data_IF_424014322542
#
_entry.id   IF_424014322542
#
_cell.length_a   1.000
_cell.length_b   1.000
_cell.length_c   1.000
_cell.angle_alpha   90.00
_cell.angle_beta   90.00
_cell.angle_gamma   90.00
#
_symmetry.space_group_name_H-M   'P 1'
#
loop_
_entity.id
_entity.type
_entity.pdbx_description
1 polymer ?
#
# COMPACT_ATOMS: atom_id res chain seq x y z
N UNK A 1 13.90 -35.94 24.75
CA UNK A 1 14.49 -36.99 25.22
C UNK A 1 16.04 -37.35 24.72
N UNK A 2 16.49 -38.45 24.54
CA UNK A 2 17.93 -38.72 24.25
C UNK A 2 18.48 -38.02 22.45
N UNK A 3 18.93 -37.36 22.44
CA UNK A 3 18.91 -36.97 20.98
C UNK A 3 19.84 -35.38 20.82
N UNK A 4 20.24 -35.17 19.58
CA UNK A 4 20.76 -33.79 19.17
C UNK A 4 19.84 -32.79 18.09
N UNK A 5 19.91 -32.02 19.08
CA UNK A 5 18.45 -30.84 18.79
C UNK A 5 19.47 -29.06 18.40
N UNK A 6 18.75 -28.31 17.77
CA UNK A 6 19.30 -26.97 17.21
C UNK A 6 18.68 -26.29 17.82
N UNK A 7 19.35 -25.22 18.69
CA UNK A 7 18.33 -24.79 19.61
C UNK A 7 18.95 -23.22 19.20
N UNK A 8 17.58 -22.08 19.35
CA UNK A 8 17.81 -20.88 19.56
C UNK A 8 17.14 -20.01 20.58
N UNK A 9 17.50 -18.74 20.62
CA UNK A 9 16.48 -17.89 21.36
C UNK A 9 15.39 -17.23 20.82
N UNK A 10 14.15 -16.65 21.33
CA UNK A 10 13.36 -16.00 20.70
C UNK A 10 12.56 -15.04 21.84
N UNK A 11 12.26 -13.70 21.25
CA UNK A 11 12.48 -12.61 22.20
C UNK A 11 11.46 -11.28 21.49
N UNK A 12 10.25 -11.61 21.12
CA UNK A 12 9.32 -10.88 20.68
C UNK A 12 8.34 -9.59 21.68
N UNK A 13 8.95 -9.62 22.85
CA UNK A 13 8.42 -8.70 23.61
C UNK A 13 9.95 -8.14 24.69
N UNK A 14 10.86 -8.05 24.30
CA UNK A 14 12.57 -8.16 25.38
C UNK A 14 12.92 -7.10 23.76
N UNK A 15 14.00 -6.39 24.30
CA UNK A 15 14.82 -5.73 23.17
C UNK A 15 15.86 -6.49 22.69
N UNK A 16 16.20 -7.69 22.87
CA UNK A 16 16.97 -8.60 22.27
C UNK A 16 16.96 -9.51 21.15
N UNK A 17 18.12 -9.47 20.29
CA UNK A 17 17.72 -10.01 18.99
C UNK A 17 18.03 -12.05 19.33
N UNK A 18 17.32 -12.06 18.77
CA UNK A 18 17.15 -13.60 18.51
C UNK A 18 18.19 -14.01 18.17
N UNK A 19 18.66 -15.31 18.27
CA UNK A 19 20.30 -15.46 18.25
C UNK A 19 20.41 -17.92 18.02
N UNK A 20 20.81 -18.47 17.14
CA UNK A 20 21.03 -19.75 17.38
C UNK A 20 22.09 -19.79 18.15
N UNK A 21 22.30 -21.13 18.78
CA UNK A 21 23.46 -21.43 19.46
C UNK A 21 24.53 -20.88 19.37
N UNK A 22 25.75 -20.32 19.74
CA UNK A 22 27.32 -19.87 19.36
C UNK A 22 26.89 -19.05 18.22
N UNK A 23 26.02 -18.23 18.20
CA UNK A 23 25.84 -17.47 16.84
C UNK A 23 26.33 -17.95 15.58
N UNK A 24 25.37 -18.98 15.72
CA UNK A 24 25.01 -19.78 14.22
C UNK A 24 24.20 -18.89 13.46
N UNK A 25 24.61 -19.15 11.69
CA UNK A 25 23.70 -18.12 11.07
C UNK A 25 23.35 -19.34 10.08
N UNK A 26 21.88 -19.96 9.95
CA UNK A 26 21.40 -20.96 9.14
C UNK A 26 21.49 -21.10 7.58
N UNK A 27 21.99 -19.72 7.25
CA UNK A 27 22.15 -19.20 5.79
C UNK A 27 23.87 -20.11 5.68
N UNK A 28 24.12 -20.09 6.48
CA UNK A 28 25.94 -20.22 6.62
C UNK A 28 26.06 -21.23 6.45
N UNK A 29 24.87 -22.51 7.32
CA UNK A 29 25.41 -23.76 7.62
C UNK A 29 24.46 -24.20 8.74
N UNK A 30 24.25 -25.38 9.01
CA UNK A 30 23.50 -26.14 9.91
C UNK A 30 24.08 -25.48 11.58
N UNK A 31 23.02 -24.92 12.45
CA UNK A 31 23.87 -24.86 13.90
C UNK A 31 24.38 -25.55 14.62
N UNK A 32 24.99 -25.26 15.68
CA UNK A 32 26.24 -26.49 16.40
C UNK A 32 24.88 -27.00 16.78
N UNK A 33 24.58 -28.64 16.76
CA UNK A 33 23.69 -29.54 18.08
C UNK A 33 23.82 -29.71 19.36
N UNK A 34 23.01 -29.49 19.87
CA UNK A 34 23.19 -29.58 21.23
C UNK A 34 22.59 -31.05 21.58
N UNK A 35 23.85 -31.95 22.39
CA UNK A 35 23.59 -33.41 22.70
C UNK A 35 22.68 -33.82 24.22
N UNK A 36 21.26 -33.62 24.05
CA UNK A 36 20.64 -34.04 25.20
C UNK A 36 20.81 -35.68 25.47
N UNK A 37 21.14 -36.13 26.79
CA UNK A 37 20.90 -37.41 27.27
C UNK A 37 19.90 -37.53 27.92
N UNK A 38 18.75 -38.22 28.38
CA UNK A 38 18.11 -38.39 29.38
C UNK A 38 18.41 -39.02 30.54
N UNK A 39 18.31 -39.53 31.56
CA UNK A 39 17.04 -38.09 32.25
C UNK A 39 18.49 -37.03 32.53
N UNK A 40 19.44 -36.69 32.95
CA UNK A 40 19.96 -36.16 33.34
C UNK A 40 19.94 -34.51 32.03
N UNK A 41 20.55 -33.51 32.70
CA UNK A 41 20.24 -32.26 32.33
C UNK A 41 21.61 -31.98 31.80
N UNK A 42 21.63 -31.04 30.21
CA UNK A 42 22.65 -30.53 29.84
C UNK A 42 23.24 -29.30 29.89
N UNK A 43 24.32 -29.14 31.09
CA UNK A 43 24.46 -27.82 31.35
C UNK A 43 25.58 -27.36 30.57
N UNK A 44 25.70 -25.89 30.91
CA UNK A 44 26.45 -25.14 30.24
C UNK A 44 25.81 -24.77 28.68
N UNK A 45 24.86 -24.78 28.26
CA UNK A 45 24.22 -24.46 26.88
C UNK A 45 23.57 -22.53 27.37
N UNK A 46 24.53 -21.44 26.95
CA UNK A 46 24.34 -20.52 27.62
C UNK A 46 24.16 -19.48 26.49
N UNK A 47 23.53 -17.77 26.29
CA UNK A 47 23.37 -17.62 25.56
C UNK A 47 23.82 -15.58 25.52
N UNK A 48 24.34 -15.10 24.61
CA UNK A 48 24.80 -13.78 25.38
C UNK A 48 24.22 -12.89 24.01
N UNK A 49 22.94 -12.58 24.68
CA UNK A 49 22.21 -11.64 23.79
C UNK A 49 22.45 -10.68 23.42
N UNK A 50 22.73 -10.01 21.99
CA UNK A 50 22.78 -8.39 22.10
C UNK A 50 21.36 -7.46 21.57
N UNK A 51 21.56 -6.48 22.24
CA UNK A 51 19.95 -6.07 22.35
C UNK A 51 20.21 -5.32 20.73
N UNK A 52 18.79 -5.40 20.70
CA UNK A 52 18.06 -4.34 19.40
C UNK A 52 17.91 -3.41 18.99
N UNK A 53 17.56 -2.84 18.28
CA UNK A 53 17.04 -1.41 18.58
C UNK A 53 15.02 -1.16 18.36
N UNK A 54 14.92 0.10 18.38
CA UNK A 54 13.70 0.16 18.73
C UNK A 54 12.75 1.27 17.13
N UNK A 55 11.57 1.26 16.91
CA UNK A 55 10.78 1.44 15.94
C UNK A 55 9.64 2.17 17.26
N UNK A 56 8.98 3.44 16.80
CA UNK A 56 7.79 4.27 17.23
C UNK A 56 7.14 4.59 16.99
N UNK A 57 6.28 5.16 16.65
CA UNK A 57 5.41 6.00 16.01
C UNK A 57 3.47 5.90 16.46
N UNK A 58 2.71 6.13 15.51
CA UNK A 58 0.79 6.17 16.09
C UNK A 58 0.93 5.59 14.76
N UNK A 59 -0.65 4.58 15.36
CA UNK A 59 -1.52 4.39 14.01
C UNK A 59 -2.67 4.63 14.33
N UNK A 60 -2.72 5.28 13.12
CA UNK A 60 -4.33 5.62 12.59
C UNK A 60 -5.10 4.70 12.34
N UNK A 61 -6.56 4.69 12.73
CA UNK A 61 -7.65 4.59 11.85
C UNK A 61 -8.66 4.91 12.16
N UNK A 62 -10.09 5.26 11.22
CA UNK A 62 -11.02 6.28 11.72
C UNK A 62 -12.06 5.03 11.89
N UNK A 63 -12.33 4.34 11.55
CA UNK A 63 -13.08 3.14 11.67
C UNK A 63 -12.65 2.02 12.46
N UNK A 64 -11.42 2.38 13.40
CA UNK A 64 -11.31 0.71 14.23
C UNK A 64 -12.23 1.17 15.31
N UNK A 65 -13.29 -0.13 15.88
CA UNK A 65 -14.04 0.33 16.85
C UNK A 65 -14.23 -1.04 17.90
N UNK A 66 -14.10 -1.43 19.06
CA UNK A 66 -14.22 -2.59 19.48
C UNK A 66 -13.38 -3.88 19.52
N UNK A 67 -12.07 -3.57 18.67
CA UNK A 67 -11.32 -4.89 18.53
C UNK A 67 -10.05 -4.19 18.85
N UNK A 68 -8.59 -5.38 18.02
CA UNK A 68 -7.53 -4.75 18.62
C UNK A 68 -6.31 -4.23 17.64
N UNK A 69 -5.59 -3.97 17.77
CA UNK A 69 -4.20 -3.27 16.48
C UNK A 69 -3.43 -4.38 17.01
N UNK A 70 -2.72 -5.04 16.05
CA UNK A 70 -1.26 -5.19 16.13
C UNK A 70 -0.53 -4.78 15.19
N UNK A 71 0.72 -4.20 16.04
CA UNK A 71 1.65 -4.26 15.16
C UNK A 71 2.98 -4.94 14.97
N UNK A 72 3.81 -4.87 13.88
CA UNK A 72 4.54 -5.69 14.06
C UNK A 72 5.75 -5.55 12.73
N UNK A 73 6.92 -6.38 13.19
CA UNK A 73 8.16 -6.02 12.05
C UNK A 73 8.25 -7.30 11.49
N UNK A 74 8.73 -7.17 10.22
CA UNK A 74 9.62 -8.68 9.22
C UNK A 74 10.23 -8.53 8.80
N UNK A 75 11.25 -9.39 8.49
CA UNK A 75 12.52 -9.72 7.70
C UNK A 75 12.68 -9.33 6.59
N UNK A 76 11.57 -9.01 6.21
CA UNK A 76 11.44 -8.91 4.68
C UNK A 76 9.61 -9.12 4.13
N UNK A 77 9.58 -8.31 2.90
CA UNK A 77 8.47 -7.73 2.08
C UNK A 77 7.30 -8.76 2.61
N UNK A 78 6.22 -8.56 3.35
CA UNK A 78 4.62 -9.38 3.49
C UNK A 78 4.22 -9.84 2.13
N UNK A 79 4.12 -11.21 2.20
CA UNK A 79 3.58 -11.85 0.88
C UNK A 79 1.88 -11.24 0.60
N UNK A 80 0.96 -10.76 -0.54
CA UNK A 80 0.10 -9.88 -0.37
C UNK A 80 -0.92 -11.24 0.30
N UNK A 81 -0.56 -12.74 0.37
CA UNK A 81 -1.85 -13.67 1.00
C UNK A 81 -1.26 -14.03 2.01
N UNK A 82 -0.44 -13.30 2.77
CA UNK A 82 -0.10 -13.67 4.46
C UNK A 82 0.31 -14.62 4.64
N UNK A 83 1.14 -15.36 3.50
CA UNK A 83 1.81 -17.07 3.78
C UNK A 83 2.61 -17.02 4.03
N UNK A 84 3.53 -16.22 4.66
CA UNK A 84 5.01 -15.92 4.95
C UNK A 84 5.32 -15.41 6.51
N UNK A 85 4.03 -14.96 7.13
CA UNK A 85 4.03 -13.82 8.10
C UNK A 85 4.67 -14.25 9.34
N UNK A 86 4.38 -15.39 10.06
CA UNK A 86 5.03 -16.59 11.22
C UNK A 86 6.82 -16.68 10.56
N UNK A 87 7.06 -17.07 9.79
CA UNK A 87 8.79 -16.91 9.48
C UNK A 87 9.17 -15.94 9.14
N UNK A 88 8.38 -14.59 9.03
CA UNK A 88 9.23 -13.33 9.24
C UNK A 88 9.35 -12.50 10.31
N UNK A 89 8.74 -13.11 11.09
CA UNK A 89 8.26 -12.35 12.41
C UNK A 89 9.36 -11.66 12.78
N UNK A 90 9.87 -10.65 12.99
CA UNK A 90 11.07 -10.21 14.22
C UNK A 90 10.26 -9.74 15.47
N UNK A 91 9.24 -8.86 15.60
CA UNK A 91 8.72 -8.40 16.91
C UNK A 91 7.33 -7.82 16.37
N UNK A 92 6.94 -8.10 17.36
CA UNK A 92 4.70 -8.08 17.75
C UNK A 92 4.16 -6.63 18.94
N UNK A 93 3.33 -6.23 19.15
CA UNK A 93 3.05 -5.46 20.13
C UNK A 93 1.73 -5.67 19.64
N UNK A 94 1.18 -5.56 20.68
CA UNK A 94 -0.62 -5.77 20.69
C UNK A 94 -1.43 -4.19 21.66
N UNK A 95 -1.97 -3.81 21.16
CA UNK A 95 -2.83 -2.54 21.29
C UNK A 95 -3.93 -2.65 21.61
N UNK A 96 -4.59 -2.11 22.74
CA UNK A 96 -6.63 -2.43 22.72
C UNK A 96 -6.97 -1.24 21.95
N UNK A 97 -7.22 -1.72 20.86
CA UNK A 97 -7.91 -0.89 19.84
C UNK A 97 -9.59 0.06 19.84
N UNK A 98 -8.89 0.97 21.12
CA UNK A 98 -9.90 1.45 21.79
C UNK A 98 -9.80 3.60 21.28
N UNK A 99 -8.95 3.78 20.65
CA UNK A 99 -8.71 5.38 20.23
C UNK A 99 -8.41 4.85 18.49
N UNK A 100 -9.15 5.92 17.90
CA UNK A 100 -9.37 6.67 16.39
C UNK A 100 -7.26 6.29 15.89
N UNK A 101 -6.81 6.88 16.85
CA UNK A 101 -4.98 7.30 17.23
C UNK A 101 -4.52 6.57 18.44
N UNK A 102 -3.19 5.69 18.26
CA UNK A 102 -2.66 4.57 19.41
C UNK A 102 -1.29 5.09 18.85
N UNK A 103 -0.99 4.98 20.17
CA UNK A 103 0.63 5.06 20.21
C UNK A 103 1.45 3.56 20.25
N UNK A 104 2.25 3.09 19.64
CA UNK A 104 3.33 1.47 19.16
C UNK A 104 4.27 1.91 19.25
N UNK A 105 4.78 1.15 19.96
CA UNK A 105 6.65 0.60 19.68
C UNK A 105 7.17 -0.98 19.57
N UNK A 106 7.54 -1.08 18.56
CA UNK A 106 8.27 -2.18 18.32
C UNK A 106 9.68 -2.39 19.23
N UNK A 107 10.59 -3.59 19.50
CA UNK A 107 11.44 -3.30 20.48
C UNK A 107 12.54 -4.67 19.65
N UNK A 108 13.59 -4.66 20.17
CA UNK A 108 14.53 -6.18 19.61
C UNK A 108 14.44 -6.12 17.59
N UNK A 109 14.66 -5.31 17.11
CA UNK A 109 14.93 -5.09 15.73
C UNK A 109 16.28 -4.81 15.44
N UNK A 110 16.65 -6.13 14.08
CA UNK A 110 18.19 -6.31 14.43
C UNK A 110 18.82 -4.77 13.78
N UNK A 111 20.38 -4.34 13.34
CA UNK A 111 20.94 -3.42 12.87
C UNK A 111 21.30 -3.54 11.64
N UNK A 112 21.46 -2.90 10.66
CA UNK A 112 22.19 -2.99 9.27
C UNK A 112 21.47 -3.80 8.41
N UNK A 113 19.85 -3.68 8.55
CA UNK A 113 19.84 -5.03 7.89
C UNK A 113 18.15 -4.34 7.53
N UNK A 114 17.33 -4.43 6.40
CA UNK A 114 15.92 -4.15 6.21
C UNK A 114 14.75 -4.67 7.05
N UNK A 115 13.84 -4.13 7.17
CA UNK A 115 12.97 -4.15 8.38
C UNK A 115 11.69 -3.76 7.74
N UNK A 116 10.53 -4.20 7.49
CA UNK A 116 8.91 -3.65 7.30
C UNK A 116 8.14 -3.69 8.40
N UNK A 117 7.65 -2.74 8.71
CA UNK A 117 6.88 -2.30 9.79
C UNK A 117 5.54 -2.06 9.27
N UNK A 118 4.18 -3.29 9.67
CA UNK A 118 3.14 -3.35 9.35
C UNK A 118 1.96 -3.28 10.95
N UNK A 119 0.46 -2.61 10.71
CA UNK A 119 0.03 -2.46 11.85
C UNK A 119 -1.63 -3.48 10.93
N UNK A 120 -2.14 -4.27 11.68
CA UNK A 120 -3.11 -5.06 11.48
C UNK A 120 -4.77 -4.77 12.75
N UNK A 121 -5.66 -4.54 12.40
CA UNK A 121 -7.04 -4.34 13.28
C UNK A 121 -7.94 -4.91 12.95
N UNK A 122 -8.45 -5.84 14.11
CA UNK A 122 -9.23 -6.59 13.88
C UNK A 122 -10.53 -6.86 15.04
N UNK A 123 -11.50 -6.80 14.73
CA UNK A 123 -12.77 -7.36 16.15
C UNK A 123 -12.76 -8.84 15.99
N UNK A 124 -12.36 -9.59 15.80
CA UNK A 124 -12.47 -11.07 15.26
C UNK A 124 -11.16 -12.43 15.70
N UNK A 125 -10.24 -11.18 15.30
CA UNK A 125 -8.32 -11.90 15.34
C UNK A 125 -8.92 -13.12 14.74
N UNK A 126 -9.44 -13.20 13.35
CA UNK A 126 -9.62 -14.33 12.08
C UNK A 126 -8.35 -13.69 11.36
N UNK A 127 -7.25 -14.85 11.35
CA UNK A 127 -6.16 -14.91 10.17
C UNK A 127 -6.01 -16.04 9.41
N UNK A 128 -5.64 -15.45 8.39
CA UNK A 128 -5.13 -13.94 7.79
C UNK A 128 -6.73 -13.24 7.95
N UNK A 129 -6.33 -11.58 7.94
CA UNK A 129 -7.19 -10.49 7.67
C UNK A 129 -8.02 -10.99 6.42
N UNK A 130 -9.42 -10.47 6.96
CA UNK A 130 -10.38 -10.78 6.32
C UNK A 130 -11.58 -9.26 5.67
N UNK A 131 -12.21 -9.46 4.60
CA UNK A 131 -12.65 -8.37 4.78
C UNK A 131 -13.43 -7.70 5.97
N UNK A 132 -13.30 -6.22 5.96
CA UNK A 132 -13.79 -5.26 6.48
C UNK A 132 -12.92 -5.58 7.98
N UNK A 133 -11.55 -6.30 8.00
CA UNK A 133 -10.20 -5.57 9.09
C UNK A 133 -9.77 -4.26 8.23
N UNK A 134 -8.95 -4.25 9.15
CA UNK A 134 -8.20 -2.73 8.58
C UNK A 134 -6.73 -3.37 8.62
N UNK A 135 -5.94 -2.72 7.18
CA UNK A 135 -4.55 -3.44 7.02
C UNK A 135 -3.62 -1.89 6.57
N UNK A 136 -2.52 -1.86 7.38
CA UNK A 136 -1.54 -0.46 7.28
C UNK A 136 0.20 -0.80 7.52
N UNK A 137 0.90 0.19 6.65
CA UNK A 137 2.14 -0.13 6.63
C UNK A 137 3.18 0.97 6.51
N UNK A 138 4.04 1.18 7.06
CA UNK A 138 5.08 2.43 7.26
C UNK A 138 4.76 2.83 5.51
N UNK A 139 4.95 3.95 5.03
CA UNK A 139 5.05 4.44 3.85
C UNK A 139 6.34 4.56 3.13
N UNK A 140 7.55 4.25 4.04
CA UNK A 140 8.76 4.88 3.50
C UNK A 140 9.24 3.32 3.62
N UNK A 141 8.53 2.19 4.14
CA UNK A 141 9.35 0.89 3.89
C UNK A 141 10.20 0.34 3.44
N UNK A 142 10.78 -0.21 2.83
CA UNK A 142 11.44 -0.71 4.37
C UNK A 142 12.70 0.01 4.98
N UNK A 143 12.58 -0.27 6.49
CA UNK A 143 13.75 1.14 7.37
C UNK A 143 14.92 -0.45 7.60
N UNK A 144 15.99 0.66 8.01
CA UNK A 144 17.39 0.49 8.17
C UNK A 144 17.32 0.80 9.38
N UNK A 145 17.91 0.36 10.53
CA UNK A 145 18.14 0.78 12.27
C UNK A 145 19.60 0.76 12.06
N UNK A 146 20.33 1.54 12.20
CA UNK A 146 21.36 1.66 12.65
C UNK A 146 22.06 2.13 14.02
N UNK A 147 23.40 0.97 14.57
CA UNK A 147 23.88 1.38 16.19
C UNK A 147 24.36 2.54 16.39
N UNK A 148 23.92 3.93 15.40
CA UNK A 148 24.41 5.26 15.50
C UNK A 148 23.14 6.07 15.82
N UNK A 149 22.22 5.39 15.47
CA UNK A 149 20.69 5.79 15.79
C UNK A 149 19.82 4.86 16.20
N UNK A 150 19.90 4.01 17.03
CA UNK A 150 19.18 2.51 17.40
C UNK A 150 17.72 3.06 17.86
N UNK A 151 17.17 3.81 17.64
CA UNK A 151 15.39 4.04 18.05
C UNK A 151 15.04 5.39 17.13
N UNK A 152 14.17 4.76 16.09
CA UNK A 152 13.39 5.40 15.24
C UNK A 152 11.75 6.02 16.01
N UNK A 153 11.57 7.06 15.97
CA UNK A 153 10.39 7.59 15.89
C UNK A 153 9.54 8.20 14.73
N UNK A 154 8.50 8.36 15.33
CA UNK A 154 7.62 9.04 13.82
C UNK A 154 7.30 7.99 12.46
N UNK A 155 7.47 6.93 12.72
CA UNK A 155 7.14 5.96 12.27
C UNK A 155 5.54 5.73 12.25
N UNK A 156 4.93 6.24 11.53
CA UNK A 156 3.39 6.69 11.66
C UNK A 156 2.70 5.61 10.72
N UNK A 157 1.52 4.79 11.23
CA UNK A 157 1.14 3.73 9.89
C UNK A 157 -0.40 4.41 10.04
N UNK A 158 -1.50 4.22 8.82
CA UNK A 158 -2.48 4.50 8.31
C UNK A 158 -3.50 3.23 8.12
N UNK A 159 -4.24 3.26 9.03
CA UNK A 159 -5.07 1.84 8.64
C UNK A 159 -5.85 2.13 7.56
N UNK A 160 -6.00 1.01 6.66
CA UNK A 160 -7.39 1.40 5.57
C UNK A 160 -8.09 -0.06 5.36
N UNK A 161 -9.12 0.21 5.84
CA UNK A 161 -10.15 -0.90 5.24
C UNK A 161 -9.69 -2.19 4.40
N UNK A 162 -9.64 -3.23 4.55
CA UNK A 162 -9.43 -4.74 3.83
C UNK A 162 -10.78 -4.92 3.04
N UNK A 163 -10.75 -4.72 1.18
CA UNK A 163 -11.83 -4.72 1.38
C UNK A 163 -11.89 -6.12 -0.39
N UNK A 164 -13.03 -6.75 -0.04
CA UNK A 164 -13.02 -8.00 -1.43
C UNK A 164 -13.61 -7.79 -2.43
N UNK A 165 -13.21 -8.07 -3.25
CA UNK A 165 -14.08 -7.64 -4.81
C UNK A 165 -14.53 -6.28 -5.13
N UNK A 166 -13.96 -5.30 -4.72
CA UNK A 166 -13.97 -4.18 -4.36
C UNK A 166 -12.44 -3.31 -3.92
N UNK A 167 -11.84 -2.99 -4.76
CA UNK A 167 -10.77 -2.37 -4.45
C UNK A 167 -9.75 -1.20 -3.82
N UNK A 168 -10.87 -0.30 -3.89
CA UNK A 168 -10.56 0.91 -3.36
C UNK A 168 -11.74 1.15 -1.71
N UNK A 169 -12.66 -0.11 -2.06
CA UNK A 169 -13.42 0.01 -0.62
C UNK A 169 -15.10 1.55 -1.03
N UNK A 170 -14.75 1.64 -2.04
CA UNK A 170 -16.21 2.62 -2.38
C UNK A 170 -17.36 1.95 -2.68
N UNK A 171 -17.40 0.98 -2.13
CA UNK A 171 -18.99 0.06 -2.00
C UNK A 171 -19.70 -0.61 -3.51
N UNK A 172 -18.69 -0.40 -4.62
CA UNK A 172 -19.19 -0.57 -5.75
C UNK A 172 -17.96 -2.06 -6.27
N UNK A 173 -18.44 -2.73 -6.86
CA UNK A 173 -17.84 -4.33 -6.69
C UNK A 173 -16.81 -3.98 -8.13
N UNK A 174 -15.29 -4.12 -8.33
CA UNK A 174 -14.69 -4.18 -9.49
C UNK A 174 -15.24 -4.80 -10.77
N UNK A 175 -14.44 -4.77 -11.88
CA UNK A 175 -15.54 -5.16 -13.34
C UNK A 175 -15.42 -6.52 -13.16
N UNK A 176 -16.39 -7.30 -13.48
CA UNK A 176 -16.13 -8.45 -13.26
C UNK A 176 -16.44 -9.80 -12.41
N UNK A 177 -16.26 -8.36 -11.21
CA UNK A 177 -16.20 -9.54 -9.39
C UNK A 177 -17.52 -9.34 -8.71
N UNK A 178 -17.94 -10.12 -8.06
CA UNK A 178 -19.13 -9.79 -7.49
C UNK A 178 -19.04 -10.85 -5.98
N UNK A 179 -19.56 -9.92 -4.54
CA UNK A 179 -19.88 -10.09 -3.46
C UNK A 179 -20.64 -9.35 -2.89
N UNK A 180 -21.20 -10.39 -1.48
CA UNK A 180 -22.37 -9.84 -0.78
C UNK A 180 -21.86 -8.02 0.01
N UNK A 181 -20.77 -7.60 -0.02
CA UNK A 181 -20.07 -6.68 0.29
C UNK A 181 -19.94 -5.23 -0.85
N UNK A 182 -20.87 -5.69 -2.06
CA UNK A 182 -20.21 -4.65 -2.87
C UNK A 182 -21.62 -4.82 -3.79
N UNK A 183 -22.16 -3.54 -4.37
CA UNK A 183 -23.29 -3.73 -5.42
C UNK A 183 -22.24 -3.14 -6.70
N UNK A 184 -22.59 -3.61 -8.10
CA UNK A 184 -22.16 -2.89 -9.27
C UNK A 184 -21.18 -3.28 -10.01
N UNK A 185 -20.94 -2.67 -11.10
CA UNK A 185 -19.09 -2.18 -11.62
C UNK A 185 -19.06 -1.63 -11.40
N UNK A 186 -17.47 -1.09 -10.85
CA UNK A 186 -16.82 0.29 -10.45
C UNK A 186 -16.33 0.20 -12.08
N UNK A 187 -16.49 1.39 -12.53
CA UNK A 187 -15.88 2.30 -13.34
C UNK A 187 -14.39 3.33 -12.87
N UNK A 188 -13.99 3.02 -11.75
CA UNK A 188 -12.91 3.41 -11.26
C UNK A 188 -12.13 2.14 -10.18
N UNK A 189 -11.89 1.04 -10.24
CA UNK A 189 -11.11 0.23 -9.73
C UNK A 189 -10.12 0.40 -8.78
N UNK A 190 -9.26 1.55 -9.13
CA UNK A 190 -8.11 2.30 -7.82
C UNK A 190 -8.56 3.21 -6.94
N UNK A 191 -10.00 3.89 -7.40
CA UNK A 191 -9.56 5.51 -7.05
C UNK A 191 -11.06 5.50 -6.62
N UNK A 192 -11.35 5.72 -5.04
CA UNK A 192 -12.44 5.89 -4.54
C UNK A 192 -13.41 6.76 -5.10
N UNK A 193 -14.86 6.24 -5.89
CA UNK A 193 -15.51 6.79 -6.46
C UNK A 193 -17.29 6.54 -6.69
N UNK A 194 -17.58 6.46 -5.03
CA UNK A 194 -19.06 5.98 -4.71
C UNK A 194 -20.46 6.79 -5.54
N UNK A 195 -19.92 7.67 -6.60
CA UNK A 195 -21.03 7.78 -6.70
C UNK A 195 -20.86 7.67 -8.69
N UNK A 196 -20.11 6.99 -8.73
CA UNK A 196 -19.58 6.60 -9.91
C UNK A 196 -20.35 7.68 -11.56
N UNK A 197 -19.68 8.66 -11.26
CA UNK A 197 -19.85 10.03 -12.20
C UNK A 197 -18.57 9.06 -13.37
N UNK A 198 -19.44 10.02 -14.16
CA UNK A 198 -18.58 9.53 -16.09
C UNK A 198 -19.74 10.42 -16.83
N UNK A 199 -19.30 11.93 -16.81
CA UNK A 199 -19.83 13.16 -17.24
C UNK A 199 -18.55 12.92 -18.43
N UNK A 200 -17.68 13.02 -18.50
CA UNK A 200 -17.11 12.76 -19.71
C UNK A 200 -16.33 12.11 -20.02
N UNK A 201 -15.98 11.75 -21.72
CA UNK A 201 -16.58 12.74 -22.28
C UNK A 201 -18.14 12.57 -22.58
N UNK A 202 -18.86 13.85 -22.71
CA UNK A 202 -19.94 13.98 -22.49
C UNK A 202 -21.25 12.49 -23.61
N UNK A 203 -21.82 12.06 -22.55
CA UNK A 203 -22.04 10.55 -22.83
C UNK A 203 -21.50 9.52 -21.78
N UNK A 204 -21.00 9.70 -21.54
CA UNK A 204 -19.68 8.98 -20.78
C UNK A 204 -19.24 7.61 -21.85
N UNK A 205 -17.67 7.29 -20.91
CA UNK A 205 -16.96 6.26 -21.89
C UNK A 205 -16.98 4.96 -21.25
N UNK A 206 -17.36 5.02 -20.16
CA UNK A 206 -17.63 3.94 -19.03
C UNK A 206 -16.24 3.73 -18.10
N UNK A 207 -15.86 5.22 -17.64
CA UNK A 207 -14.33 5.52 -17.21
C UNK A 207 -14.50 6.09 -16.18
N UNK A 208 -15.03 6.32 -15.00
CA UNK A 208 -15.27 7.32 -13.78
C UNK A 208 -14.05 8.58 -14.22
N UNK A 209 -15.32 9.68 -13.73
CA UNK A 209 -14.89 10.79 -14.03
C UNK A 209 -12.95 11.22 -12.94
N UNK A 210 -13.33 10.39 -12.17
CA UNK A 210 -11.80 10.73 -11.03
C UNK A 210 -10.82 9.60 -11.54
N UNK A 211 -10.94 8.62 -12.72
CA UNK A 211 -9.86 8.03 -13.05
C UNK A 211 -9.71 8.69 -14.83
N UNK A 212 -10.83 8.72 -15.61
CA UNK A 212 -10.52 9.24 -16.73
C UNK A 212 -9.96 10.27 -16.64
N UNK A 213 -8.95 10.23 -17.52
CA UNK A 213 -7.59 10.57 -17.77
C UNK A 213 -8.36 11.68 -19.45
N UNK A 214 -8.80 12.80 -19.26
CA UNK A 214 -9.57 13.62 -20.23
C UNK A 214 -9.20 14.20 -21.28
N UNK A 215 -7.84 14.44 -20.95
CA UNK A 215 -6.35 15.51 -21.49
C UNK A 215 -4.66 14.41 -21.68
N UNK A 216 -4.96 13.13 -21.80
CA UNK A 216 -3.78 12.27 -22.27
C UNK A 216 -4.06 12.41 -23.56
N UNK A 217 -3.31 13.27 -24.56
CA UNK A 217 -3.21 13.31 -25.55
C UNK A 217 -2.87 12.75 -26.76
N UNK A 218 -1.56 11.73 -26.07
CA UNK A 218 -0.49 11.02 -26.65
C UNK A 218 -0.85 9.25 -26.25
N UNK A 219 -1.56 9.23 -25.40
CA UNK A 219 -2.14 7.74 -24.60
C UNK A 219 -1.17 7.31 -24.06
N UNK A 220 0.11 7.81 -23.38
CA UNK A 220 1.23 7.45 -22.60
C UNK A 220 0.77 6.75 -21.30
N UNK A 221 -0.41 7.01 -20.77
CA UNK A 221 -0.80 6.54 -19.69
C UNK A 221 -0.38 7.88 -18.50
N UNK A 222 -0.09 9.09 -18.74
CA UNK A 222 0.02 9.68 -17.99
C UNK A 222 -0.51 11.04 -18.36
N UNK A 223 -0.25 12.65 -17.58
CA UNK A 223 -0.60 14.12 -18.34
C UNK A 223 0.62 14.78 -17.80
N UNK A 224 1.19 15.53 -18.78
CA UNK A 224 2.21 15.86 -18.47
C UNK A 224 2.60 17.06 -19.49
N UNK A 225 4.31 17.14 -19.21
CA UNK A 225 4.16 18.59 -20.25
C UNK A 225 4.31 17.92 -21.82
N UNK A 226 4.25 17.33 -22.24
CA UNK A 226 4.43 16.99 -23.48
C UNK A 226 2.49 17.05 -23.79
N UNK A 227 1.53 16.36 -23.04
CA UNK A 227 0.42 17.16 -22.90
C UNK A 227 -0.02 18.72 -22.92
N UNK A 228 0.82 19.27 -22.56
CA UNK A 228 0.62 20.52 -22.27
C UNK A 228 1.39 21.58 -23.79
N UNK A 229 1.79 20.93 -23.97
CA UNK A 229 2.59 21.48 -25.18
C UNK A 229 1.64 21.48 -26.70
N UNK A 230 0.60 20.19 -26.42
CA UNK A 230 -0.40 19.78 -27.43
C UNK A 230 -1.62 20.58 -27.15
N UNK A 231 -2.13 21.03 -25.67
CA UNK A 231 -2.92 21.89 -25.47
C UNK A 231 -2.80 23.52 -25.60
N UNK A 232 -1.86 24.09 -25.52
CA UNK A 232 -1.54 25.32 -25.91
C UNK A 232 -1.13 25.25 -27.15
N UNK A 233 -0.60 24.36 -28.17
CA UNK A 233 -1.11 24.70 -29.90
C UNK A 233 -2.30 24.91 -30.40
N UNK A 234 -3.34 24.46 -29.72
CA UNK A 234 -5.06 24.27 -30.11
C UNK A 234 -5.59 25.38 -29.31
N UNK A 235 -5.53 25.82 -27.91
CA UNK A 235 -5.65 26.87 -27.12
C UNK A 235 -6.04 28.17 -27.70
N UNK A 236 -7.62 28.32 -27.29
CA UNK A 236 -8.51 29.29 -28.34
C UNK A 236 -8.59 29.20 -29.65
N UNK A 237 -8.84 27.98 -29.99
CA UNK A 237 -9.91 27.43 -30.91
C UNK A 237 -11.24 27.05 -30.24
N UNK A 238 -12.54 27.66 -31.07
CA UNK A 238 -13.41 27.44 -31.39
C UNK A 238 -14.31 28.22 -32.80
N UNK A 239 -15.84 27.66 -32.30
CA UNK A 239 -16.77 27.89 -33.65
C UNK A 239 -16.19 28.91 -34.58
N UNK A 240 -15.65 30.31 -34.49
CA UNK A 240 -15.94 30.89 -35.12
C UNK A 240 -14.14 31.64 -35.61
N UNK A 241 -13.33 30.22 -34.88
CA UNK A 241 -11.82 30.81 -35.15
C UNK A 241 -11.19 29.44 -34.93
N UNK A 242 -11.09 28.68 -35.83
CA UNK A 242 -10.53 27.49 -36.43
C UNK A 242 -11.39 26.25 -35.40
N UNK A 243 -12.43 26.08 -36.21
CA UNK A 243 -13.38 25.26 -35.13
C UNK A 243 -13.05 23.86 -34.95
N UNK A 244 -13.50 23.47 -34.30
CA UNK A 244 -12.98 21.64 -33.93
C UNK A 244 -13.81 21.06 -34.67
N UNK A 245 -13.49 19.94 -35.53
CA UNK A 245 -14.32 19.09 -36.26
C UNK A 245 -13.59 17.38 -36.61
N UNK A 246 -14.80 16.97 -36.74
CA UNK A 246 -13.71 14.81 -36.65
C UNK A 246 -12.67 14.45 -37.59
N UNK A 247 -12.01 15.45 -38.26
CA UNK A 247 -10.78 15.83 -38.81
C UNK A 247 -10.47 16.54 -38.63
N UNK A 248 -10.18 17.40 -37.83
CA UNK A 248 -9.40 18.02 -37.30
C UNK A 248 -9.64 19.06 -35.89
N UNK A 249 -9.69 18.02 -34.99
CA UNK A 249 -9.63 17.93 -33.22
C UNK A 249 -9.17 19.04 -33.02
N UNK A 250 -9.78 19.08 -31.52
CA UNK A 250 -9.23 20.17 -30.74
C UNK A 250 -8.37 19.60 -29.55
N UNK A 251 -6.81 19.33 -29.85
CA UNK A 251 -6.70 18.60 -28.23
C UNK A 251 -6.28 19.65 -27.50
N UNK A 252 -6.88 19.67 -26.79
CA UNK A 252 -7.40 20.27 -25.49
C UNK A 252 -8.72 20.60 -25.19
N UNK A 253 -9.57 20.35 -26.24
CA UNK A 253 -11.12 20.61 -25.57
C UNK A 253 -11.53 19.58 -24.32
N UNK A 254 -11.29 19.31 -23.50
CA UNK A 254 -11.24 18.06 -22.56
C UNK A 254 -12.46 18.41 -21.82
N UNK A 255 -13.56 19.01 -21.77
CA UNK A 255 -14.65 18.74 -21.70
C UNK A 255 -16.17 18.63 -23.11
N UNK A 256 -15.45 18.94 -24.05
CA UNK A 256 -15.77 18.10 -25.41
C UNK A 256 -17.18 19.27 -25.75
N UNK A 257 -17.21 20.62 -25.27
CA UNK A 257 -18.04 21.71 -25.87
C UNK A 257 -17.89 22.09 -26.77
N UNK A 258 -16.80 21.99 -27.56
CA UNK A 258 -16.46 22.62 -28.94
C UNK A 258 -15.52 23.72 -28.93
N UNK A 259 -14.69 24.20 -28.12
CA UNK A 259 -14.07 25.19 -28.41
C UNK A 259 -12.38 24.24 -26.85
N UNK A 260 -11.16 25.04 -27.61
CA UNK A 260 -10.35 25.11 -26.14
C UNK A 260 -10.18 26.48 -25.42
N UNK A 261 -10.49 26.47 -24.32
CA UNK A 261 -10.58 27.65 -23.51
C UNK A 261 -9.99 27.57 -21.99
N UNK A 262 -10.06 28.82 -21.16
CA UNK A 262 -9.83 28.64 -19.82
C UNK A 262 -10.66 27.19 -18.94
N UNK A 263 -11.60 27.06 -19.48
CA UNK A 263 -12.44 25.91 -18.47
C UNK A 263 -11.83 24.33 -19.03
N UNK A 264 -11.54 24.48 -20.18
CA UNK A 264 -10.62 23.11 -20.46
C UNK A 264 -8.77 23.49 -19.73
N UNK A 265 -8.61 24.40 -18.93
CA UNK A 265 -7.47 24.76 -17.83
C UNK A 265 -7.89 24.11 -16.99
N UNK A 266 -8.96 24.22 -16.43
CA UNK A 266 -9.18 23.99 -15.69
C UNK A 266 -9.46 22.29 -14.96
N UNK A 267 -9.50 21.28 -16.48
CA UNK A 267 -10.46 20.23 -16.32
C UNK A 267 -8.94 19.71 -16.60
N UNK A 268 -7.89 20.33 -17.88
CA UNK A 268 -6.90 19.35 -17.67
C UNK A 268 -5.43 19.50 -16.95
N UNK A 269 -5.73 20.53 -15.46
CA UNK A 269 -5.22 20.76 -14.00
C UNK A 269 -5.63 19.64 -13.22
N UNK A 270 -7.05 18.99 -13.45
CA UNK A 270 -7.29 17.93 -12.63
C UNK A 270 -5.90 16.82 -12.75
N UNK A 271 -5.91 16.70 -13.74
CA UNK A 271 -5.27 14.97 -14.43
C UNK A 271 -3.72 15.56 -14.18
N UNK A 272 -2.79 17.10 -14.02
CA UNK A 272 -1.38 17.53 -14.52
C UNK A 272 -0.78 16.70 -13.32
N UNK A 273 0.16 16.19 -13.68
CA UNK A 273 1.26 15.40 -12.71
C UNK A 273 1.01 14.17 -11.90
N UNK A 274 -0.58 13.23 -12.93
CA UNK A 274 -0.73 11.81 -12.75
C UNK A 274 0.50 11.37 -13.79
N UNK A 275 0.74 10.27 -13.22
CA UNK A 275 1.72 8.73 -13.54
C UNK A 275 2.20 7.86 -13.12
N UNK A 276 2.92 6.79 -14.26
CA UNK A 276 3.01 5.58 -13.99
C UNK A 276 2.68 4.93 -11.96
N UNK A 277 3.70 6.38 -11.29
CA UNK A 277 3.78 5.64 -9.67
C UNK A 277 2.94 6.23 -9.09
N UNK A 278 1.68 7.01 -9.30
CA UNK A 278 0.45 8.36 -9.32
C UNK A 278 -0.76 8.49 -9.70
N UNK A 279 -1.66 7.90 -9.39
CA UNK A 279 -2.81 7.54 -10.44
C UNK A 279 -2.76 7.83 -11.94
N UNK A 280 -2.24 6.41 -12.39
CA UNK A 280 -1.69 6.40 -13.77
C UNK A 280 -3.11 6.38 -14.86
N UNK A 281 -2.81 6.99 -15.93
CA UNK A 281 -4.16 7.07 -16.83
C UNK A 281 -4.73 5.48 -17.35
N UNK A 282 -5.83 5.37 -17.68
CA UNK A 282 -6.12 4.36 -18.20
C UNK A 282 -5.89 4.27 -19.91
N UNK A 283 -5.27 3.17 -19.90
CA UNK A 283 -5.27 2.94 -21.82
C UNK A 283 -6.39 3.81 -22.70
N UNK A 284 -6.04 4.31 -23.74
CA UNK A 284 -6.58 5.23 -24.65
C UNK A 284 -5.91 4.76 -26.35
N UNK A 285 -7.34 5.53 -26.65
CA UNK A 285 -6.64 5.26 -27.75
C UNK A 285 -6.32 7.06 -28.84
N UNK A 286 -5.55 7.10 -29.24
CA UNK A 286 -5.33 8.67 -29.63
C UNK A 286 -5.98 9.25 -30.46
N UNK A 287 -6.87 10.51 -30.33
CA UNK A 287 -7.97 11.15 -31.12
C UNK A 287 -9.15 10.89 -31.09
N UNK A 288 -9.58 9.97 -29.87
CA UNK A 288 -11.02 9.32 -29.49
C UNK A 288 -11.59 10.38 -28.72
N UNK A 289 -11.15 11.17 -28.12
CA UNK A 289 -11.85 12.05 -27.03
C UNK A 289 -12.96 12.69 -26.99
N UNK A 290 -13.61 13.52 -28.09
CA UNK A 290 -14.07 14.21 -28.57
C UNK A 290 -15.03 14.05 -29.87
N UNK A 291 -15.80 13.99 -29.91
CA UNK A 291 -16.87 13.95 -31.28
C UNK A 291 -17.91 15.13 -31.65
N UNK A 292 -17.27 15.27 -32.82
CA UNK A 292 -17.60 17.27 -33.20
C UNK A 292 -18.56 16.87 -34.21
#
# INVERSE_FOLDING_TARGET
>A
PTGSYYVRTWSYYQSYLGEWYQDADPGEGDPPPVYVEAPNDTPDINFVLTTGGSVSGTITCENCSGGQIISFALSEELAPDFSNLLDKLISLGYIDGQAESSPYTLIGLPYDTRVWIYAWWSNQFNFPPEAGDYFGSYEANPIILREANPDLTEIDIHLKEICESDYDCDGICNRGESSPSCNGSDNCPSDYNPSQEDNYPPQGNGIGDVCDCECNFDCDSDVDADDVATFIADFGRFEFNNPCANDDHCNGDCECDGDVDSVDVEKFMEDFGRNHFNNPCPTCEVGDWCVY
#
